data_IF_822057188478
#
_entry.id   IF_822057188478
#
_cell.length_a   1.000
_cell.length_b   1.000
_cell.length_c   1.000
_cell.angle_alpha   90.00
_cell.angle_beta   90.00
_cell.angle_gamma   90.00
#
_symmetry.space_group_name_H-M   'P 1'
#
loop_
_entity.id
_entity.type
_entity.pdbx_description
1 polymer ?
#
# COMPACT_ATOMS: atom_id res chain seq x y z
N UNK A 1 12.90 10.64 -0.25
CA UNK A 1 11.74 9.55 0.01
C UNK A 1 12.41 9.33 1.55
N UNK A 2 11.81 9.10 2.93
CA UNK A 2 12.02 8.66 4.01
C UNK A 2 11.25 6.93 4.07
N UNK A 3 12.51 6.37 4.96
CA UNK A 3 11.80 5.18 5.48
C UNK A 3 11.48 4.81 6.94
N UNK A 4 10.74 4.60 7.54
CA UNK A 4 10.76 4.51 9.06
C UNK A 4 9.93 3.00 9.49
N UNK A 5 10.26 2.22 10.43
CA UNK A 5 9.83 0.89 11.27
C UNK A 5 8.74 1.48 11.77
N UNK A 6 7.80 0.78 12.00
CA UNK A 6 7.00 0.86 13.09
C UNK A 6 6.68 -0.39 13.89
N UNK A 7 6.24 -0.83 15.00
CA UNK A 7 6.19 -2.24 15.71
C UNK A 7 4.70 -3.25 15.03
N UNK A 8 5.58 -4.33 14.53
CA UNK A 8 4.48 -4.92 13.84
C UNK A 8 3.47 -5.45 15.03
N UNK A 9 4.04 -5.70 15.91
CA UNK A 9 3.16 -6.54 17.04
C UNK A 9 1.96 -5.89 17.49
N UNK A 10 2.47 -4.33 17.72
CA UNK A 10 1.26 -3.14 17.60
C UNK A 10 0.47 -3.18 16.57
N UNK A 11 0.86 -3.26 15.45
CA UNK A 11 -0.21 -2.93 14.16
C UNK A 11 -0.14 -4.20 13.35
N UNK A 12 -1.25 -5.04 13.55
CA UNK A 12 -1.39 -6.41 12.86
C UNK A 12 -1.80 -6.36 11.67
N UNK A 13 -1.36 -6.01 10.39
CA UNK A 13 -1.92 -5.33 9.14
C UNK A 13 -1.59 -6.85 8.10
N UNK A 14 -1.14 -7.15 8.78
CA UNK A 14 -0.50 -8.74 7.86
C UNK A 14 -1.43 -9.81 8.65
N UNK A 15 -1.41 -9.86 9.78
CA UNK A 15 -2.40 -11.18 10.08
C UNK A 15 -4.31 -10.73 9.86
N UNK A 16 -4.39 -9.32 9.57
CA UNK A 16 -5.87 -9.29 9.41
C UNK A 16 -5.98 -9.47 8.00
N UNK A 17 -4.80 -9.19 7.39
CA UNK A 17 -5.04 -9.50 5.63
C UNK A 17 -5.15 -10.88 5.31
N UNK A 18 -4.13 -11.73 6.17
CA UNK A 18 -4.38 -12.75 6.14
C UNK A 18 -5.36 -13.99 6.20
N UNK A 19 -6.57 -13.07 7.65
CA UNK A 19 -7.63 -13.78 7.63
C UNK A 19 -8.53 -13.13 6.56
N UNK A 20 -8.73 -12.14 6.08
CA UNK A 20 -9.45 -11.41 5.18
C UNK A 20 -9.12 -12.33 4.24
N UNK A 21 -8.50 -12.83 3.47
CA UNK A 21 -8.05 -13.28 2.52
C UNK A 21 -8.26 -15.40 2.81
N UNK A 22 -7.95 -15.68 3.80
CA UNK A 22 -8.57 -16.49 4.47
C UNK A 22 -7.07 -17.80 4.43
N UNK A 23 -5.83 -17.18 4.42
CA UNK A 23 -4.79 -17.86 4.22
C UNK A 23 -3.54 -17.55 5.32
N UNK A 24 -3.10 -18.50 5.83
CA UNK A 24 -2.11 -18.31 6.90
C UNK A 24 -1.52 -16.58 7.00
N UNK A 25 -0.65 -16.28 7.35
CA UNK A 25 0.21 -15.16 7.58
C UNK A 25 1.25 -15.02 6.50
N UNK A 26 2.38 -16.05 6.68
CA UNK A 26 3.51 -16.39 6.03
C UNK A 26 3.07 -16.99 4.68
N UNK A 27 2.32 -16.91 4.23
CA UNK A 27 2.07 -17.54 3.12
C UNK A 27 1.04 -16.32 1.87
N UNK A 28 1.23 -15.07 2.60
CA UNK A 28 0.22 -13.99 1.84
C UNK A 28 1.36 -13.22 0.83
N UNK A 29 3.20 -13.44 0.91
CA UNK A 29 3.75 -13.48 -0.40
C UNK A 29 3.49 -14.74 -1.18
N UNK A 30 2.70 -16.05 -1.24
CA UNK A 30 2.03 -16.71 -1.67
C UNK A 30 0.83 -16.75 -2.22
N UNK A 31 -0.17 -15.65 -2.26
CA UNK A 31 -1.28 -15.52 -1.82
C UNK A 31 -1.80 -15.75 -3.52
N UNK A 32 -1.06 -15.51 -4.80
CA UNK A 32 -1.04 -15.89 -6.47
C UNK A 32 -1.47 -17.34 -6.61
N UNK A 33 -0.99 -18.11 -5.89
CA UNK A 33 -0.87 -19.28 -5.82
C UNK A 33 -2.11 -20.13 -5.32
N UNK A 34 -2.34 -19.64 -3.92
CA UNK A 34 -3.52 -20.02 -3.21
C UNK A 34 -4.81 -19.56 -3.22
N UNK A 35 -4.62 -18.41 -3.68
CA UNK A 35 -6.05 -17.54 -4.02
C UNK A 35 -5.95 -17.00 -5.41
N UNK A 36 -5.90 -18.02 -6.95
CA UNK A 36 -5.71 -16.90 -8.00
C UNK A 36 -6.87 -16.82 -8.52
N UNK A 37 -8.01 -16.52 -7.44
CA UNK A 37 -9.22 -15.97 -8.02
C UNK A 37 -8.99 -14.44 -7.57
N UNK A 38 -8.46 -14.07 -6.88
CA UNK A 38 -8.10 -12.86 -6.39
C UNK A 38 -7.44 -12.09 -7.17
N UNK A 39 -7.10 -12.92 -8.49
CA UNK A 39 -6.12 -12.18 -9.34
C UNK A 39 -6.95 -11.87 -11.01
N UNK A 40 -7.78 -13.22 -10.96
CA UNK A 40 -8.65 -13.68 -12.07
C UNK A 40 -9.04 -12.20 -13.52
N UNK A 41 -9.17 -11.33 -12.73
CA UNK A 41 -10.33 -9.99 -13.30
C UNK A 41 -9.08 -8.89 -13.41
N UNK A 42 -8.21 -8.21 -12.54
CA UNK A 42 -7.11 -8.04 -12.69
C UNK A 42 -6.32 -7.82 -12.10
N UNK A 43 -4.92 -8.67 -12.03
CA UNK A 43 -4.04 -8.96 -11.94
C UNK A 43 -2.96 -7.87 -10.83
N UNK A 44 -3.47 -6.58 -11.12
CA UNK A 44 -2.64 -5.36 -10.67
C UNK A 44 -3.94 -4.61 -9.94
N UNK A 45 -4.78 -5.08 -9.54
CA UNK A 45 -5.77 -4.56 -8.93
C UNK A 45 -5.94 -3.94 -7.55
N UNK A 46 -5.63 -1.97 -7.47
CA UNK A 46 -6.48 -1.61 -6.28
C UNK A 46 -7.26 -1.66 -5.95
N UNK A 47 -7.11 -2.76 -4.68
CA UNK A 47 -8.18 -3.67 -3.78
C UNK A 47 -8.81 -2.23 -3.03
N UNK A 48 -10.26 -2.04 -2.72
CA UNK A 48 -10.75 -1.24 -1.80
C UNK A 48 -11.42 -2.45 -0.43
N UNK A 49 -11.27 -3.32 -0.58
CA UNK A 49 -11.55 -4.50 0.03
C UNK A 49 -10.29 -4.90 0.81
N UNK A 50 -10.84 -4.83 2.46
CA UNK A 50 -11.84 -5.26 3.04
C UNK A 50 -12.90 -3.89 3.84
N UNK A 51 -12.82 -2.64 2.90
CA UNK A 51 -13.05 -1.47 3.30
C UNK A 51 -13.97 -0.67 3.16
N UNK A 52 -15.46 -1.35 2.81
CA UNK A 52 -16.41 -0.99 2.68
C UNK A 52 -17.71 -0.93 3.97
N UNK A 53 -16.81 -1.19 4.94
CA UNK A 53 -17.15 -1.61 6.19
C UNK A 53 -16.75 -0.40 7.19
N UNK A 54 -17.19 0.43 7.52
CA UNK A 54 -16.42 1.11 8.46
C UNK A 54 -16.20 0.97 9.65
N UNK A 55 -16.53 -0.23 10.54
CA UNK A 55 -16.12 -0.68 11.68
C UNK A 55 -15.01 -1.78 11.62
N UNK A 56 -14.39 -2.42 10.64
CA UNK A 56 -13.62 -3.37 10.85
C UNK A 56 -12.31 -3.46 11.46
N UNK A 57 -11.89 -4.17 12.26
CA UNK A 57 -10.89 -4.69 12.50
C UNK A 57 -9.78 -3.99 12.28
N UNK A 58 -9.80 -4.05 10.73
CA UNK A 58 -8.49 -3.09 9.85
C UNK A 58 -8.67 -1.33 10.16
N UNK A 59 -9.81 -1.06 10.10
CA UNK A 59 -10.08 -0.03 9.99
C UNK A 59 -9.43 0.73 11.45
N UNK A 60 -9.84 0.21 12.56
CA UNK A 60 -9.28 0.57 13.68
C UNK A 60 -7.92 0.87 14.07
N UNK A 61 -6.80 -0.69 13.60
CA UNK A 61 -5.83 -0.56 13.37
C UNK A 61 -5.38 0.17 12.51
N UNK A 62 -5.74 1.19 11.39
CA UNK A 62 -5.13 1.71 10.18
C UNK A 62 -5.47 3.21 11.20
N UNK A 63 -6.50 3.67 11.68
CA UNK A 63 -6.62 4.57 12.56
C UNK A 63 -5.81 4.98 13.87
N UNK A 64 -6.16 3.61 14.28
CA UNK A 64 -4.58 3.88 15.04
C UNK A 64 -3.21 4.30 14.99
N UNK A 65 -2.97 3.33 13.87
CA UNK A 65 -1.24 3.74 13.35
C UNK A 65 -1.56 5.03 12.60
N UNK A 66 -2.38 5.49 11.89
CA UNK A 66 -2.44 7.07 11.77
C UNK A 66 -2.42 8.10 12.86
N UNK A 67 -2.50 7.94 14.01
CA UNK A 67 -2.65 8.57 15.10
C UNK A 67 -1.44 8.61 15.90
N UNK A 68 -1.03 7.47 16.04
CA UNK A 68 0.32 7.34 16.84
C UNK A 68 1.24 6.99 15.90
N UNK A 69 1.44 7.21 14.39
CA UNK A 69 2.84 6.95 14.07
C UNK A 69 2.60 7.87 12.88
N UNK A 70 1.90 7.91 11.76
CA UNK A 70 1.84 8.95 11.23
C UNK A 70 1.40 10.55 11.69
N UNK A 71 0.51 10.94 12.83
CA UNK A 71 0.73 12.35 13.02
C UNK A 71 1.60 12.96 13.72
N UNK A 72 2.58 11.84 14.30
CA UNK A 72 3.84 12.37 14.93
C UNK A 72 5.15 12.67 13.78
N UNK A 73 4.83 12.97 12.53
CA UNK A 73 5.67 13.17 11.58
C UNK A 73 5.39 14.50 11.11
N UNK A 74 4.50 14.82 11.57
CA UNK A 74 3.81 16.42 11.06
C UNK A 74 3.77 17.45 12.24
N UNK A 75 3.91 18.02 12.28
CA UNK A 75 3.68 19.46 13.32
C UNK A 75 2.29 20.33 13.08
N UNK A 76 1.79 20.23 12.03
CA UNK A 76 0.42 20.67 11.47
C UNK A 76 -0.61 19.93 11.17
N UNK A 77 -2.34 19.82 11.52
CA UNK A 77 -3.17 19.09 11.06
C UNK A 77 -3.27 18.92 9.52
N UNK A 78 -3.15 17.74 9.24
CA UNK A 78 -3.74 17.17 8.23
C UNK A 78 -4.96 16.42 7.48
N UNK A 79 -5.10 16.09 6.50
CA UNK A 79 -6.38 15.72 5.94
C UNK A 79 -5.96 14.35 5.33
N UNK A 80 -6.13 13.22 5.30
CA UNK A 80 -5.73 11.48 4.85
C UNK A 80 -7.09 11.09 4.08
N UNK A 81 -6.41 10.04 2.88
CA UNK A 81 -7.57 9.27 2.36
C UNK A 81 -8.36 8.31 3.25
N UNK A 82 -9.45 8.13 3.24
CA UNK A 82 -10.38 7.58 4.53
C UNK A 82 -10.46 5.97 4.80
N UNK A 83 -9.72 5.71 3.36
CA UNK A 83 -10.07 4.32 2.73
C UNK A 83 -8.69 4.01 2.09
N UNK A 84 -7.84 3.41 2.75
CA UNK A 84 -5.96 3.73 2.12
C UNK A 84 -6.14 2.59 0.81
N UNK A 85 -5.33 2.37 0.25
CA UNK A 85 -5.66 1.67 -1.86
C UNK A 85 -4.63 0.52 -1.40
N UNK A 86 -5.08 -0.90 -1.26
CA UNK A 86 -4.23 -1.72 -1.43
C UNK A 86 -3.53 -2.13 -2.67
N UNK A 87 -2.55 -2.41 -2.91
CA UNK A 87 -1.23 -3.04 -4.08
C UNK A 87 -1.41 -4.47 -3.81
N UNK A 88 -2.25 -5.77 -4.58
CA UNK A 88 -1.37 -6.78 -5.29
C UNK A 88 -0.60 -6.84 -6.36
N UNK A 89 0.30 -7.58 -6.37
CA UNK A 89 1.58 -7.64 -7.57
C UNK A 89 1.29 -8.95 -7.73
N UNK A 90 1.36 -9.45 -8.71
CA UNK A 90 1.40 -10.64 -9.48
C UNK A 90 2.73 -10.87 -9.93
N UNK A 91 3.66 -12.07 -9.54
CA UNK A 91 4.82 -11.73 -9.87
C UNK A 91 5.03 -11.99 -11.55
N UNK A 92 5.56 -11.33 -12.52
CA UNK A 92 5.96 -11.51 -13.63
C UNK A 92 5.14 -10.75 -14.26
N UNK A 93 4.07 -10.18 -13.75
CA UNK A 93 3.19 -9.02 -14.48
C UNK A 93 3.75 -7.72 -15.24
N UNK A 94 3.29 -7.17 -15.80
CA UNK A 94 3.16 -5.68 -15.84
C UNK A 94 3.14 -4.81 -14.68
N UNK A 95 3.55 -3.84 -14.91
CA UNK A 95 3.76 -3.09 -13.80
C UNK A 95 2.12 -2.34 -13.66
N UNK A 96 2.05 -2.14 -12.63
CA UNK A 96 0.52 -2.10 -12.17
C UNK A 96 -0.18 -0.30 -13.06
N UNK A 97 0.99 0.33 -12.93
CA UNK A 97 0.36 1.73 -13.06
C UNK A 97 1.70 2.24 -14.19
N UNK A 98 1.38 3.41 -15.42
CA UNK A 98 2.87 3.87 -16.14
C UNK A 98 3.54 4.25 -15.34
N UNK A 99 4.42 4.75 -15.74
CA UNK A 99 5.36 5.88 -15.15
C UNK A 99 4.18 7.69 -15.16
N UNK A 100 4.11 8.43 -13.87
CA UNK A 100 3.31 8.96 -13.64
C UNK A 100 3.90 10.21 -12.58
N UNK A 101 3.58 11.26 -12.76
CA UNK A 101 3.34 11.87 -11.52
C UNK A 101 1.60 12.03 -10.87
N UNK A 102 1.89 12.38 -9.94
CA UNK A 102 0.39 11.75 -8.61
C UNK A 102 -0.44 13.27 -8.98
N UNK A 103 0.59 14.35 -9.11
CA UNK A 103 -0.07 15.88 -9.19
C UNK A 103 -0.15 16.51 -10.58
N UNK A 104 0.57 15.21 -11.47
CA UNK A 104 -0.69 15.26 -12.91
C UNK A 104 -1.68 15.84 -13.33
N UNK A 105 -2.13 16.22 -14.43
CA UNK A 105 -3.62 16.59 -14.35
C UNK A 105 -4.41 15.34 -14.72
N UNK A 106 -3.70 14.49 -15.15
CA UNK A 106 -4.67 13.23 -15.58
C UNK A 106 -4.85 12.24 -14.06
N UNK A 107 -4.22 12.76 -12.97
CA UNK A 107 -4.48 12.00 -11.71
C UNK A 107 -4.73 12.65 -10.96
N UNK A 108 -5.08 14.04 -11.27
CA UNK A 108 -6.03 15.24 -10.02
C UNK A 108 -5.59 14.91 -8.62
N UNK A 109 -4.66 14.50 -8.22
CA UNK A 109 -4.28 14.62 -6.97
C UNK A 109 -3.69 15.98 -6.19
N UNK A 110 -4.28 15.98 -5.16
CA UNK A 110 -3.83 17.87 -4.48
C UNK A 110 -2.32 18.01 -4.78
N UNK A 111 -1.49 19.14 -4.29
CA UNK A 111 -0.52 19.84 -4.93
C UNK A 111 -0.08 19.47 -3.11
N UNK A 112 0.94 18.59 -2.80
CA UNK A 112 1.30 18.62 -1.43
C UNK A 112 1.08 17.24 -0.53
N UNK A 113 0.35 16.39 -1.97
CA UNK A 113 0.14 15.13 -1.12
C UNK A 113 1.59 14.48 -1.09
N UNK A 114 1.43 13.53 0.22
CA UNK A 114 2.38 12.35 0.47
C UNK A 114 1.74 11.15 0.92
N UNK A 115 2.47 10.35 0.09
CA UNK A 115 2.08 8.89 -0.16
C UNK A 115 3.02 8.34 0.77
N UNK A 116 2.11 7.55 1.73
CA UNK A 116 3.35 6.67 2.84
C UNK A 116 2.98 5.08 2.55
N UNK A 117 3.45 4.65 1.78
CA UNK A 117 3.60 2.73 1.49
C UNK A 117 3.53 2.17 2.68
N UNK A 118 2.65 1.14 2.75
CA UNK A 118 3.29 0.05 3.95
C UNK A 118 3.38 -1.23 3.74
N UNK A 119 4.51 -1.77 3.96
CA UNK A 119 4.74 -2.87 3.11
C UNK A 119 3.99 -4.29 4.31
N UNK A 120 3.35 -5.29 2.97
CA UNK A 120 2.22 -6.19 3.77
C UNK A 120 3.17 -7.61 3.79
N UNK A 121 4.18 -7.50 2.89
CA UNK A 121 5.31 -8.44 2.31
C UNK A 121 6.54 -8.19 2.30
N UNK A 122 7.29 -9.11 1.59
CA UNK A 122 8.60 -8.33 1.90
C UNK A 122 7.93 -7.83 0.10
N UNK A 123 8.78 -6.64 -0.11
CA UNK A 123 9.12 -5.84 -0.81
C UNK A 123 10.74 -5.55 -1.91
N UNK A 124 10.45 -6.18 -3.30
CA UNK A 124 12.01 -6.63 -4.06
C UNK A 124 11.99 -6.35 -5.34
N UNK A 125 12.96 -5.93 -5.88
CA UNK A 125 12.68 -5.98 -7.19
C UNK A 125 11.41 -5.55 -7.95
N UNK A 126 10.65 -6.32 -8.86
CA UNK A 126 9.56 -5.36 -9.49
C UNK A 126 8.35 -5.54 -8.72
N UNK A 127 7.98 -6.16 -7.18
CA UNK A 127 7.01 -5.63 -6.62
C UNK A 127 7.31 -4.71 -5.69
N UNK A 128 8.50 -3.56 -6.24
CA UNK A 128 8.39 -2.41 -5.20
C UNK A 128 7.89 -0.91 -6.36
N UNK A 129 7.47 -0.46 -5.58
CA UNK A 129 7.84 0.82 -6.33
C UNK A 129 9.06 1.36 -6.59
N UNK A 130 8.92 2.10 -7.51
CA UNK A 130 9.94 2.83 -8.68
C UNK A 130 10.07 4.10 -8.39
N UNK A 131 10.99 4.63 -8.23
CA UNK A 131 10.70 6.19 -7.87
C UNK A 131 12.09 6.86 -8.44
N UNK A 132 11.64 8.02 -9.19
CA UNK A 132 13.17 8.93 -9.70
C UNK A 132 13.58 9.47 -8.18
N UNK A 133 15.26 10.08 -7.69
CA UNK A 133 16.03 10.50 -7.50
C UNK A 133 15.28 12.24 -7.21
N UNK A 134 15.01 12.67 -8.78
CA UNK A 134 14.66 13.83 -8.84
C UNK A 134 13.48 14.11 -9.76
N UNK A 135 12.13 14.80 -9.92
CA UNK A 135 11.73 14.52 -11.21
C UNK A 135 12.26 14.90 -12.39
N UNK A 136 12.23 14.05 -13.57
CA UNK A 136 12.62 14.12 -14.86
C UNK A 136 14.01 13.58 -14.55
N UNK A 137 14.94 13.11 -13.84
CA UNK A 137 15.67 12.35 -13.61
C UNK A 137 15.98 11.02 -14.83
N UNK A 138 14.76 10.26 -14.70
CA UNK A 138 14.27 9.10 -15.28
C UNK A 138 15.62 7.84 -14.62
N UNK A 139 15.79 8.50 -13.37
CA UNK A 139 17.15 7.27 -12.97
C UNK A 139 16.48 6.73 -11.79
N UNK A 140 15.09 5.52 -12.12
CA UNK A 140 14.13 4.91 -11.38
C UNK A 140 14.72 4.16 -10.62
N UNK A 141 14.63 4.22 -9.37
CA UNK A 141 14.66 3.17 -8.00
C UNK A 141 14.00 2.45 -7.62
N UNK A 142 14.12 0.88 -6.97
CA UNK A 142 13.33 0.76 -6.24
C UNK A 142 13.14 1.18 -4.48
N UNK A 143 12.00 1.39 -3.76
CA UNK A 143 11.91 1.90 -2.39
C UNK A 143 11.57 0.76 -1.91
#
# INVERSE_FOLDING_TARGET
MRKFSYDFSQYKFAELMAEAFKVDQDDLQNLHHLRPDLFANDPALTMQWPYNEADTLFHKEFYGFLNSEISNLFTESFVYQRFPSFRKCLPMSKAVTKWHCDSDNDHGHPEGEINFQIAITDIYGNNATWIESVPGFKDFQPI
#
